data_IF_568512557720
#
_entry.id   IF_568512557720
#
_cell.length_a   1.000
_cell.length_b   1.000
_cell.length_c   1.000
_cell.angle_alpha   90.00
_cell.angle_beta   90.00
_cell.angle_gamma   90.00
#
_symmetry.space_group_name_H-M   'P 1'
#
loop_
_entity.id
_entity.type
_entity.pdbx_description
1 polymer ?
#
# COMPACT_ATOMS: atom_id res chain seq x y z
N UNK A 1 5.14 6.20 12.78
CA UNK A 1 4.10 5.43 13.19
C UNK A 1 3.37 5.19 11.96
N UNK A 2 2.92 4.29 11.40
CA UNK A 2 1.69 4.65 10.60
C UNK A 2 0.59 3.68 11.40
N UNK A 3 -0.79 4.07 10.69
CA UNK A 3 -2.05 3.65 11.29
C UNK A 3 -2.73 3.68 9.42
N UNK A 4 -3.19 1.89 9.59
CA UNK A 4 -3.66 1.60 9.03
C UNK A 4 -6.01 1.45 9.15
N UNK A 5 -6.81 2.08 8.62
CA UNK A 5 -7.79 2.09 9.47
C UNK A 5 -8.79 1.52 8.39
N UNK A 6 -10.10 1.35 8.45
CA UNK A 6 -11.34 1.02 7.75
C UNK A 6 -12.58 0.81 8.69
N UNK A 7 -13.84 1.63 8.23
CA UNK A 7 -14.94 1.13 8.64
C UNK A 7 -15.79 0.49 7.83
N UNK A 8 -16.06 -1.05 8.68
CA UNK A 8 -16.80 -2.16 8.17
C UNK A 8 -18.03 -2.01 7.16
N UNK A 9 -18.92 -2.29 6.86
CA UNK A 9 -20.15 -2.68 6.63
C UNK A 9 -20.94 -2.38 7.73
N UNK A 10 -20.66 -2.76 9.06
CA UNK A 10 -22.00 -2.25 10.23
C UNK A 10 -21.40 -0.80 11.04
N UNK A 11 -20.30 -0.12 10.36
CA UNK A 11 -19.82 0.69 11.01
C UNK A 11 -18.88 1.06 12.04
N UNK A 12 -18.65 -0.52 12.08
CA UNK A 12 -17.00 -0.58 13.07
C UNK A 12 -15.58 -0.20 12.71
N UNK A 13 -15.15 0.68 13.12
CA UNK A 13 -13.38 1.08 12.59
C UNK A 13 -12.57 0.01 13.16
N UNK A 14 -12.27 -0.50 12.24
CA UNK A 14 -10.96 -1.79 12.83
C UNK A 14 -9.85 -0.79 12.08
N UNK A 15 -8.86 -1.06 13.32
CA UNK A 15 -7.77 0.03 12.75
C UNK A 15 -6.65 -1.18 13.21
N UNK A 16 -5.50 -0.75 12.36
CA UNK A 16 -4.13 -1.29 13.04
C UNK A 16 -3.08 -0.55 12.78
N UNK A 17 -1.98 -0.20 13.62
CA UNK A 17 -0.53 0.43 14.10
C UNK A 17 0.54 -0.39 13.66
N UNK A 18 0.95 0.11 12.85
CA UNK A 18 2.60 0.08 12.61
C UNK A 18 4.01 1.07 12.35
N UNK A 19 4.92 0.07 12.04
CA UNK A 19 6.30 1.17 11.89
C UNK A 19 6.55 0.65 10.62
N UNK A 20 7.05 1.86 9.93
CA UNK A 20 7.90 1.37 8.30
C UNK A 20 9.28 2.21 8.40
N UNK A 21 10.26 1.02 7.84
CA UNK A 21 11.68 1.72 8.03
C UNK A 21 12.02 1.38 6.81
N UNK A 22 12.93 2.57 6.65
CA UNK A 22 13.44 2.47 5.05
C UNK A 22 14.77 1.34 5.18
N UNK A 23 14.86 0.66 4.02
CA UNK A 23 15.92 -0.66 3.51
C UNK A 23 16.63 -0.45 2.58
N UNK A 24 16.18 1.18 1.75
CA UNK A 24 16.93 1.11 0.64
C UNK A 24 17.32 2.82 0.67
N UNK A 25 18.18 3.41 1.46
CA UNK A 25 18.81 4.66 1.71
C UNK A 25 18.46 5.50 0.85
N UNK A 26 19.08 5.08 -0.19
CA UNK A 26 19.86 5.92 -1.50
C UNK A 26 18.65 6.46 -2.28
N UNK A 27 17.43 5.44 -2.97
CA UNK A 27 16.71 5.45 -3.28
C UNK A 27 14.98 5.90 -2.60
N UNK A 28 15.00 5.62 -0.95
CA UNK A 28 13.93 5.48 -0.06
C UNK A 28 12.69 5.46 -0.51
N UNK A 29 12.78 4.61 -1.57
CA UNK A 29 11.11 3.82 -2.04
C UNK A 29 11.18 2.59 -1.59
N UNK A 30 11.92 1.66 -1.41
CA UNK A 30 11.56 0.80 -0.30
C UNK A 30 11.44 0.47 1.04
N UNK A 31 10.64 0.18 2.19
CA UNK A 31 10.29 -0.20 3.01
C UNK A 31 9.99 -1.49 3.78
N UNK A 32 10.20 -1.70 4.94
CA UNK A 32 9.61 -2.89 5.67
C UNK A 32 8.72 -2.23 7.30
N UNK A 33 7.49 -2.43 6.53
CA UNK A 33 6.60 -2.44 6.89
C UNK A 33 6.00 -3.64 8.26
N UNK A 34 6.07 -2.97 9.61
CA UNK A 34 5.70 -4.14 10.76
C UNK A 34 4.65 -3.45 11.34
N UNK A 35 3.57 -4.20 11.56
CA UNK A 35 2.61 -3.80 12.43
C UNK A 35 2.23 -4.39 13.65
N UNK A 36 1.98 -3.96 14.45
CA UNK A 36 1.98 -4.04 16.23
C UNK A 36 0.79 -4.91 16.62
N UNK A 37 1.05 -6.49 15.82
CA UNK A 37 0.71 -7.84 16.61
C UNK A 37 2.11 -8.34 16.97
N UNK A 38 2.05 -9.16 18.23
CA UNK A 38 2.72 -9.91 18.70
C UNK A 38 3.55 -11.13 17.89
N UNK A 39 2.46 -11.74 17.22
CA UNK A 39 2.97 -12.50 15.91
C UNK A 39 3.65 -11.75 15.10
N UNK A 40 3.05 -10.96 14.69
CA UNK A 40 3.95 -10.01 13.49
C UNK A 40 5.77 -9.71 13.52
N UNK A 41 5.35 -9.26 14.71
CA UNK A 41 6.67 -8.96 15.24
C UNK A 41 7.97 -10.08 15.36
N UNK A 42 7.10 -11.03 16.08
CA UNK A 42 7.69 -12.56 15.90
C UNK A 42 7.76 -13.31 14.69
N UNK A 43 7.37 -12.96 13.22
CA UNK A 43 8.09 -13.34 12.46
C UNK A 43 9.05 -12.32 11.62
N UNK A 44 8.73 -10.91 11.87
CA UNK A 44 9.38 -9.84 11.12
C UNK A 44 10.87 -10.58 12.18
N UNK A 45 11.14 -10.35 13.18
CA UNK A 45 12.84 -10.81 13.85
C UNK A 45 13.46 -11.77 12.83
N UNK A 46 12.71 -12.87 12.40
CA UNK A 46 13.22 -13.76 11.52
C UNK A 46 13.24 -13.56 9.74
N UNK A 47 12.07 -13.07 9.36
CA UNK A 47 11.98 -12.90 7.77
C UNK A 47 11.59 -11.31 6.86
N UNK A 48 12.53 -10.80 8.03
CA UNK A 48 12.88 -9.35 7.45
C UNK A 48 14.06 -9.04 6.58
N UNK A 49 13.42 -9.06 5.37
CA UNK A 49 14.44 -9.33 3.98
C UNK A 49 15.10 -7.87 3.73
N UNK A 50 15.96 -7.76 3.35
CA UNK A 50 16.90 -6.68 2.54
C UNK A 50 16.03 -5.70 1.56
N UNK A 51 15.05 -6.73 0.94
CA UNK A 51 14.41 -6.23 0.06
C UNK A 51 13.26 -5.66 0.59
N UNK A 52 13.35 -5.21 1.78
CA UNK A 52 11.68 -4.69 2.28
C UNK A 52 10.10 -5.47 1.38
N UNK A 53 8.94 -4.79 2.39
CA UNK A 53 7.96 -5.43 2.03
C UNK A 53 6.90 -4.20 0.92
N UNK A 54 7.37 -3.46 1.30
CA UNK A 54 6.22 -2.39 0.83
C UNK A 54 7.13 -1.41 -0.20
N UNK A 55 6.88 -1.30 -1.49
CA UNK A 55 7.53 -0.72 -2.32
C UNK A 55 6.71 0.56 -2.90
N UNK A 56 7.20 1.94 -2.96
CA UNK A 56 6.64 2.74 -3.36
C UNK A 56 7.13 2.90 -5.26
N UNK A 57 5.84 2.26 -5.91
CA UNK A 57 6.16 2.07 -7.03
C UNK A 57 6.33 3.51 -7.96
N UNK A 58 5.35 4.34 -8.16
CA UNK A 58 5.16 5.46 -8.78
C UNK A 58 4.25 6.63 -7.31
N UNK A 59 4.44 7.59 -7.91
CA UNK A 59 4.26 8.97 -6.97
C UNK A 59 3.84 9.77 -8.31
N UNK A 60 2.58 10.50 -8.49
CA UNK A 60 2.41 11.15 -9.28
C UNK A 60 2.82 12.88 -9.26
N UNK A 61 3.30 13.66 -9.70
CA UNK A 61 3.92 15.01 -9.50
C UNK A 61 3.57 15.86 -8.47
N UNK A 62 2.47 16.16 -8.44
CA UNK A 62 1.38 16.46 -7.62
C UNK A 62 1.38 16.40 -5.83
N UNK A 63 1.85 14.79 -6.04
CA UNK A 63 1.68 14.00 -4.71
C UNK A 63 0.25 13.37 -4.13
N UNK A 64 -0.81 13.01 -5.12
CA UNK A 64 -2.47 13.12 -4.96
C UNK A 64 -2.28 11.53 -5.27
N UNK A 65 -1.86 10.96 -5.99
CA UNK A 65 -2.08 9.37 -6.30
C UNK A 65 -0.43 8.67 -6.00
N UNK A 66 -0.60 7.49 -4.98
CA UNK A 66 0.54 6.80 -5.42
C UNK A 66 0.12 4.99 -5.83
N UNK A 67 1.22 4.52 -6.31
CA UNK A 67 1.14 3.05 -6.15
C UNK A 67 1.98 2.42 -5.53
N UNK A 68 1.70 1.35 -4.76
CA UNK A 68 2.61 0.46 -3.82
C UNK A 68 2.22 -0.82 -4.57
N UNK A 69 3.16 -1.71 -4.24
CA UNK A 69 3.17 -2.84 -4.15
C UNK A 69 4.22 -3.88 -3.16
N UNK A 70 4.17 -4.63 -3.47
CA UNK A 70 4.86 -5.97 -2.91
C UNK A 70 6.28 -6.20 -3.61
N UNK A 71 7.23 -7.05 -3.34
CA UNK A 71 8.33 -7.06 -4.79
C UNK A 71 8.05 -9.01 -5.22
N UNK A 72 6.96 -9.24 -4.70
CA UNK A 72 6.54 -10.80 -5.39
C UNK A 72 5.34 -10.30 -6.56
N UNK A 73 4.63 -9.06 -6.15
CA UNK A 73 3.74 -8.55 -6.76
C UNK A 73 2.80 -9.15 -6.66
N UNK A 74 2.36 -9.86 -5.47
CA UNK A 74 1.35 -10.67 -4.73
C UNK A 74 0.09 -9.71 -4.29
N UNK A 75 0.58 -8.04 -4.09
CA UNK A 75 -0.64 -7.52 -3.44
C UNK A 75 -0.08 -6.12 -3.81
N UNK A 76 -1.14 -5.34 -4.19
CA UNK A 76 -0.95 -4.04 -5.01
C UNK A 76 -2.29 -2.95 -4.35
N UNK A 77 -1.40 -2.05 -4.28
CA UNK A 77 -2.36 -0.31 -3.93
C UNK A 77 -2.38 0.53 -4.30
N UNK A 78 -3.51 0.95 -4.78
CA UNK A 78 -3.31 2.79 -5.45
C UNK A 78 -4.43 3.69 -4.29
N UNK A 79 -3.49 4.53 -3.78
CA UNK A 79 -3.77 5.24 -3.04
C UNK A 79 -3.92 6.75 -3.25
N UNK A 80 -4.94 7.25 -3.00
CA UNK A 80 -5.45 9.02 -3.51
C UNK A 80 -5.54 9.62 -1.89
N UNK A 81 -5.21 10.89 -1.93
CA UNK A 81 -5.36 11.81 -0.80
C UNK A 81 -6.78 12.00 -0.75
N UNK A 82 -7.64 11.58 -1.92
CA UNK A 82 -9.24 12.54 -2.36
C UNK A 82 -10.20 11.01 -1.88
N UNK A 83 -10.85 11.16 -1.41
CA UNK A 83 -11.86 9.57 -1.18
C UNK A 83 -12.39 9.19 -2.46
N UNK A 84 -11.91 10.09 -4.14
CA UNK A 84 -12.44 9.91 -5.07
C UNK A 84 -11.36 10.05 -6.15
N UNK A 85 -10.97 9.30 -7.34
CA UNK A 85 -10.42 9.27 -8.53
C UNK A 85 -10.63 9.51 -9.50
N UNK A 86 -10.75 10.60 -10.48
CA UNK A 86 -11.37 10.30 -11.81
C UNK A 86 -10.70 9.25 -12.36
N UNK A 87 -11.92 8.97 -13.48
CA UNK A 87 -11.38 7.69 -14.08
C UNK A 87 -10.11 7.62 -14.89
N UNK A 88 -9.78 8.60 -15.99
CA UNK A 88 -8.36 8.86 -16.65
C UNK A 88 -7.26 8.33 -15.76
N UNK A 89 -7.00 9.23 -14.74
CA UNK A 89 -6.45 8.72 -13.76
C UNK A 89 -5.92 7.64 -12.81
N UNK A 90 -7.40 6.84 -12.69
CA UNK A 90 -7.74 5.49 -12.31
C UNK A 90 -7.21 4.16 -13.38
N UNK A 91 -7.67 4.65 -14.53
CA UNK A 91 -7.11 3.65 -15.56
C UNK A 91 -5.11 3.95 -15.84
N UNK A 92 -4.76 5.02 -15.85
CA UNK A 92 -3.58 5.07 -15.80
C UNK A 92 -2.67 4.13 -14.86
N UNK A 93 -3.24 4.60 -13.72
CA UNK A 93 -2.78 4.02 -12.61
C UNK A 93 -2.75 2.19 -12.75
N UNK A 94 -3.93 1.97 -12.96
CA UNK A 94 -3.93 0.41 -13.10
C UNK A 94 -3.30 -0.19 -14.42
N UNK A 95 -3.05 0.38 -15.59
CA UNK A 95 -1.91 0.47 -16.50
C UNK A 95 -1.13 0.19 -16.14
N UNK A 96 -0.52 1.22 -15.72
CA UNK A 96 1.03 1.30 -15.04
C UNK A 96 1.41 -0.16 -14.20
N UNK A 97 0.32 -0.66 -13.31
CA UNK A 97 0.52 -1.62 -12.58
C UNK A 97 0.94 -2.77 -13.22
N UNK A 98 -0.34 -2.97 -14.52
CA UNK A 98 -0.06 -4.26 -15.22
C UNK A 98 0.89 -4.44 -15.89
N UNK A 99 1.54 -2.94 -16.74
CA UNK A 99 2.83 -2.91 -17.27
C UNK A 99 3.86 -3.90 -16.05
N UNK A 100 4.01 -3.55 -14.70
CA UNK A 100 4.94 -4.15 -13.99
C UNK A 100 4.49 -5.02 -13.26
N UNK A 101 3.43 -6.02 -14.08
CA UNK A 101 3.48 -7.32 -13.49
C UNK A 101 2.57 -7.87 -12.85
N UNK A 102 1.42 -6.74 -12.30
CA UNK A 102 0.69 -7.11 -11.28
C UNK A 102 -0.80 -7.75 -12.38
N UNK A 103 -1.45 -8.92 -11.20
CA UNK A 103 -2.91 -9.11 -11.84
C UNK A 103 -3.97 -7.92 -11.99
N UNK A 104 -4.15 -7.01 -12.44
CA UNK A 104 -5.12 -5.51 -12.20
C UNK A 104 -6.30 -6.40 -12.25
N UNK A 105 -6.65 -7.51 -12.47
CA UNK A 105 -8.12 -8.13 -13.05
C UNK A 105 -8.69 -8.46 -11.53
N UNK A 106 -7.30 -8.30 -10.52
CA UNK A 106 -8.30 -8.14 -8.75
C UNK A 106 -8.45 -7.41 -8.19
N UNK A 107 -8.15 -5.66 -8.44
CA UNK A 107 -8.00 -4.44 -8.14
C UNK A 107 -9.56 -4.61 -7.55
N UNK A 108 -9.86 -4.15 -6.62
CA UNK A 108 -11.28 -3.50 -5.86
C UNK A 108 -11.03 -2.27 -5.42
N UNK A 109 -12.19 -1.48 -5.96
CA UNK A 109 -12.35 0.16 -5.83
C UNK A 109 -12.80 -0.12 -4.43
N UNK A 110 -12.04 0.46 -3.47
CA UNK A 110 -13.04 0.78 -2.39
C UNK A 110 -13.95 1.88 -1.97
N UNK A 111 -15.25 1.52 -1.15
CA UNK A 111 -16.54 2.55 -1.43
C UNK A 111 -15.94 4.01 -1.19
N UNK A 112 -16.07 4.63 -1.39
CA UNK A 112 -16.42 6.25 -1.51
C UNK A 112 -17.46 6.54 -0.34
N UNK A 113 -16.64 7.29 0.92
CA UNK A 113 -18.16 7.46 2.64
C UNK A 113 -17.64 6.64 3.20
N UNK A 114 -16.63 5.53 3.22
CA UNK A 114 -16.12 4.90 4.71
C UNK A 114 -15.21 5.78 5.65
N UNK A 115 -15.65 6.39 6.20
CA UNK A 115 -15.23 7.75 7.20
C UNK A 115 -15.41 7.11 8.48
#
# INVERSE_FOLDING_TARGET
AVRNACTTSTGEEISIKGVATVVDPEHRAKLNVVFDQWAAKLVAWFTSSEQGNYWILRVDPDYRLAIVGTPDRDYLWILARTPTIDEASYQDMVSFSHRLGFQTEHVIRAPVGAD
#
